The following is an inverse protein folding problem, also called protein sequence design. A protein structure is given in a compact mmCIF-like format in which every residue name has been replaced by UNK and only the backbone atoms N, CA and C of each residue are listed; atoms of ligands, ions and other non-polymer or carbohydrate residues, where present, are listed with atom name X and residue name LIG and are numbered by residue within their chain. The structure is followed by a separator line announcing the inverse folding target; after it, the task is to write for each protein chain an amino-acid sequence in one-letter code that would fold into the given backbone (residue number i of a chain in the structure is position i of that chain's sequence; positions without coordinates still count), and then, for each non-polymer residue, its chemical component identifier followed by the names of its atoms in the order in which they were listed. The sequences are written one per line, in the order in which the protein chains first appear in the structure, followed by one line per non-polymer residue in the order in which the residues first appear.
data_IF_582817751925
#
_entry.id   IF_582817751925
#
_cell.length_a   1.000
_cell.length_b   1.000
_cell.length_c   1.000
_cell.angle_alpha   90.00
_cell.angle_beta   90.00
_cell.angle_gamma   90.00
#
_symmetry.space_group_name_H-M   'P 1'
#
loop_
_entity.id
_entity.type
_entity.pdbx_description
1 polymer ?
#
# COMPACT_ATOMS: atom_id res chain seq x y z
N UNK A 1 23.99 10.27 55.70
CA UNK A 1 23.68 9.09 54.40
C UNK A 1 22.35 8.56 54.67
N UNK A 2 21.12 9.23 54.22
CA UNK A 2 20.18 8.53 54.79
C UNK A 2 20.18 7.25 53.46
N UNK A 3 19.96 6.04 53.60
CA UNK A 3 19.48 4.78 53.00
C UNK A 3 17.77 4.89 52.59
N UNK A 4 17.60 5.40 51.45
CA UNK A 4 16.56 4.59 51.27
C UNK A 4 15.84 3.29 50.84
N UNK A 5 14.66 3.33 51.51
CA UNK A 5 14.06 1.67 51.51
C UNK A 5 13.99 1.08 50.64
N UNK A 6 13.78 1.56 49.37
CA UNK A 6 13.86 0.85 48.01
C UNK A 6 14.78 -0.15 47.19
N UNK A 7 15.97 0.27 48.33
CA UNK A 7 16.88 -0.64 47.98
C UNK A 7 17.26 -2.15 48.22
N UNK A 8 16.47 -2.31 49.29
CA UNK A 8 16.18 -4.05 49.73
C UNK A 8 15.57 -4.62 49.02
N UNK A 9 14.70 -4.38 48.10
CA UNK A 9 13.75 -5.24 47.25
C UNK A 9 14.18 -6.16 45.73
N UNK A 10 15.31 -5.37 45.51
CA UNK A 10 16.48 -6.08 44.56
C UNK A 10 17.32 -7.42 44.73
N UNK A 11 17.40 -8.22 44.10
CA UNK A 11 17.93 -9.55 44.13
C UNK A 11 19.57 -9.43 44.32
N UNK A 12 20.14 -7.93 43.90
CA UNK A 12 21.60 -8.10 44.17
C UNK A 12 22.39 -7.51 45.45
N UNK A 13 21.15 -7.08 46.59
CA UNK A 13 21.72 -6.84 47.82
C UNK A 13 22.60 -7.72 48.49
N UNK A 14 23.76 -7.66 48.07
CA UNK A 14 25.16 -8.27 48.90
C UNK A 14 25.01 -7.62 49.90
N UNK A 15 24.75 -8.30 51.39
CA UNK A 15 24.42 -7.86 52.97
C UNK A 15 26.05 -8.20 53.35
N UNK A 16 27.07 -8.59 52.33
CA UNK A 16 28.89 -8.90 52.99
C UNK A 16 28.76 -8.20 52.58
N UNK A 17 28.89 -7.09 51.18
CA UNK A 17 29.62 -6.24 50.31
C UNK A 17 29.38 -5.49 51.39
N UNK A 18 28.01 -5.10 51.53
CA UNK A 18 27.44 -3.55 52.24
C UNK A 18 27.78 -3.66 53.51
N UNK A 19 28.41 -4.58 54.13
CA UNK A 19 28.95 -5.19 55.81
C UNK A 19 30.25 -4.18 55.97
N UNK A 20 30.98 -5.32 54.85
CA UNK A 20 32.33 -5.04 54.64
C UNK A 20 32.87 -3.24 54.28
N UNK A 21 31.60 -2.70 53.92
CA UNK A 21 31.69 -1.20 53.29
C UNK A 21 31.72 -0.53 54.87
N UNK A 22 30.46 -0.69 55.33
CA UNK A 22 30.26 -0.04 56.75
C UNK A 22 31.27 -0.23 57.58
N UNK A 23 31.93 -1.14 57.77
CA UNK A 23 33.54 -1.47 58.70
C UNK A 23 34.76 -0.81 57.87
N UNK A 24 34.53 -0.63 56.46
CA UNK A 24 35.61 0.14 55.93
C UNK A 24 35.35 1.78 55.95
N UNK A 25 34.15 2.02 56.36
CA UNK A 25 33.76 3.43 56.46
C UNK A 25 34.27 3.94 57.78
N UNK A 26 34.01 2.81 58.83
CA UNK A 26 34.16 3.54 60.35
C UNK A 26 35.95 2.89 60.50
N UNK A 27 36.51 2.82 59.80
CA UNK A 27 38.15 2.81 60.35
C UNK A 27 38.94 4.29 60.13
N UNK A 28 38.16 4.89 59.19
CA UNK A 28 38.81 6.33 59.15
C UNK A 28 38.54 7.99 59.73
N UNK A 29 37.25 7.65 60.87
CA UNK A 29 37.22 8.55 61.42
C UNK A 29 37.57 8.48 63.16
N UNK A 30 38.09 8.97 63.48
CA UNK A 30 39.13 9.27 64.80
C UNK A 30 38.83 10.04 65.71
N UNK A 31 37.65 10.23 65.88
CA UNK A 31 36.94 11.25 66.88
C UNK A 31 36.34 10.78 68.35
N UNK A 32 36.62 11.16 69.34
CA UNK A 32 36.52 10.16 70.66
C UNK A 32 34.61 10.33 71.01
N UNK A 33 33.96 10.05 70.50
CA UNK A 33 32.48 9.78 70.89
C UNK A 33 32.34 8.63 71.57
N UNK A 34 32.62 8.28 72.05
CA UNK A 34 32.28 7.04 73.05
C UNK A 34 31.81 5.80 71.70
N UNK A 35 32.36 4.40 72.43
CA UNK A 35 32.13 3.43 71.89
C UNK A 35 30.94 2.91 72.18
N UNK A 36 30.59 2.99 73.00
CA UNK A 36 29.41 2.49 73.26
C UNK A 36 27.86 3.46 72.88
N UNK A 37 28.40 4.56 72.20
CA UNK A 37 27.05 5.36 71.37
C UNK A 37 26.99 4.36 70.26
N UNK A 38 28.33 4.06 69.72
CA UNK A 38 28.54 3.00 68.08
C UNK A 38 28.08 2.24 68.06
N UNK A 39 28.50 1.36 69.50
CA UNK A 39 28.24 0.09 69.66
C UNK A 39 27.07 -0.26 69.53
N UNK A 40 26.08 0.84 70.40
CA UNK A 40 24.61 0.91 70.11
C UNK A 40 23.53 0.92 68.69
N UNK A 41 24.32 1.51 67.71
CA UNK A 41 24.23 2.22 66.58
C UNK A 41 23.75 0.57 65.56
N UNK A 42 25.18 0.18 65.58
CA UNK A 42 25.95 -0.80 65.02
C UNK A 42 24.96 -2.22 65.44
N UNK A 43 24.53 -3.25 66.59
CA UNK A 43 23.56 -3.48 67.50
C UNK A 43 22.44 -2.96 66.86
N UNK A 44 21.68 -1.75 67.19
CA UNK A 44 20.72 -1.40 66.91
C UNK A 44 20.47 -1.80 65.13
N UNK A 45 21.12 -1.69 64.02
CA UNK A 45 21.29 -1.81 62.79
C UNK A 45 21.15 -3.16 62.30
N UNK A 46 22.23 -3.94 62.80
CA UNK A 46 21.82 -5.64 63.35
C UNK A 46 20.69 -6.13 63.96
N UNK A 47 20.03 -5.72 64.71
CA UNK A 47 19.12 -6.41 64.85
C UNK A 47 17.79 -5.71 64.02
N UNK A 48 17.61 -4.59 63.21
CA UNK A 48 17.18 -3.84 62.59
C UNK A 48 17.44 -5.57 61.14
N UNK A 49 18.24 -5.30 60.91
CA UNK A 49 18.44 -6.54 59.74
C UNK A 49 17.92 -7.55 60.23
N UNK A 50 18.29 -8.21 61.08
CA UNK A 50 17.92 -9.29 61.66
C UNK A 50 16.13 -9.85 62.15
N UNK A 51 15.49 -8.84 61.82
CA UNK A 51 14.27 -8.56 62.58
C UNK A 51 13.95 -8.60 60.83
N UNK A 52 14.38 -7.84 60.04
CA UNK A 52 13.36 -7.85 58.78
C UNK A 52 13.90 -8.95 57.87
N UNK A 53 14.87 -9.71 58.20
CA UNK A 53 15.36 -11.40 57.88
C UNK A 53 14.52 -12.13 57.84
N UNK A 54 14.12 -11.96 59.28
CA UNK A 54 12.88 -12.97 60.44
C UNK A 54 11.75 -12.65 59.40
N UNK A 55 11.26 -11.47 59.15
CA UNK A 55 9.73 -10.98 59.07
C UNK A 55 9.76 -11.17 57.18
N UNK A 56 10.89 -11.57 56.44
CA UNK A 56 10.81 -11.91 55.53
C UNK A 56 11.06 -13.29 55.27
N UNK A 57 11.78 -14.41 55.98
CA UNK A 57 11.46 -15.75 56.01
C UNK A 57 9.69 -15.80 56.33
N UNK A 58 9.19 -15.52 57.51
CA UNK A 58 7.44 -15.49 57.67
C UNK A 58 6.61 -15.53 56.56
N UNK A 59 7.23 -14.26 56.12
CA UNK A 59 6.21 -13.91 54.71
C UNK A 59 6.43 -14.95 53.61
N UNK A 60 7.33 -15.53 53.26
CA UNK A 60 8.06 -16.40 52.43
C UNK A 60 7.46 -18.00 52.95
N UNK A 61 7.93 -18.18 54.38
CA UNK A 61 6.59 -19.01 54.90
C UNK A 61 5.23 -19.24 54.59
N UNK A 62 4.83 -18.29 55.00
CA UNK A 62 3.53 -18.20 54.70
C UNK A 62 2.82 -18.25 52.92
N UNK A 63 3.57 -17.56 52.26
CA UNK A 63 3.48 -18.25 50.69
C UNK A 63 3.52 -19.23 50.52
N UNK A 64 4.74 -20.04 50.72
CA UNK A 64 4.47 -21.61 50.82
C UNK A 64 4.02 -22.56 51.41
N UNK A 65 3.30 -22.23 52.64
CA UNK A 65 1.78 -22.60 53.55
C UNK A 65 0.76 -22.78 52.86
N UNK A 66 0.30 -21.34 51.83
CA UNK A 66 -1.09 -21.33 51.33
C UNK A 66 -0.96 -21.88 49.79
N UNK A 67 0.35 -21.51 49.04
CA UNK A 67 0.68 -21.99 47.72
C UNK A 67 0.63 -23.98 47.73
N UNK A 68 1.41 -24.01 48.77
CA UNK A 68 1.43 -25.45 48.54
C UNK A 68 0.33 -26.55 48.65
N UNK A 69 -0.47 -25.75 49.64
CA UNK A 69 -1.95 -26.48 50.30
C UNK A 69 -2.87 -25.84 49.10
N UNK A 70 -2.47 -25.33 48.10
CA UNK A 70 -3.54 -24.58 46.76
C UNK A 70 -3.13 -25.87 45.82
N UNK A 71 -1.75 -26.08 45.54
CA UNK A 71 -1.45 -26.87 44.26
C UNK A 71 -1.52 -28.15 44.90
N UNK A 72 -1.50 -28.65 45.89
CA UNK A 72 -2.06 -29.70 46.54
C UNK A 72 -3.30 -30.69 45.84
N UNK A 73 -4.26 -29.25 46.24
CA UNK A 73 -5.81 -29.53 45.68
C UNK A 73 -6.13 -29.56 44.59
N UNK A 74 -5.08 -28.54 43.52
CA UNK A 74 -5.21 -28.68 42.57
C UNK A 74 -4.83 -29.44 41.69
N UNK A 75 -3.30 -30.22 42.15
CA UNK A 75 -3.38 -31.31 41.69
C UNK A 75 -4.16 -32.72 42.03
N UNK A 76 -4.68 -32.95 42.97
CA UNK A 76 -5.76 -33.87 43.46
C UNK A 76 -6.66 -33.78 43.05
N UNK A 77 -7.41 -32.38 42.10
CA UNK A 77 -8.32 -32.45 41.94
C UNK A 77 -8.51 -32.72 40.49
N UNK A 78 -7.16 -32.39 39.42
CA UNK A 78 -7.37 -32.85 38.03
C UNK A 78 -6.87 -34.35 38.15
N UNK A 79 -6.28 -35.15 39.18
CA UNK A 79 -6.51 -36.24 39.37
C UNK A 79 -7.67 -36.90 39.62
N UNK A 80 -8.71 -36.42 39.94
CA UNK A 80 -9.92 -36.90 39.72
C UNK A 80 -10.52 -36.47 38.80
N UNK A 81 -10.10 -35.66 38.15
CA UNK A 81 -10.94 -35.59 36.81
C UNK A 81 -10.64 -36.39 36.00
N UNK A 82 -9.04 -36.64 35.56
CA UNK A 82 -8.72 -37.29 35.03
C UNK A 82 -9.17 -39.00 35.09
N UNK A 83 -9.29 -39.06 36.66
CA UNK A 83 -9.93 -40.61 36.67
C UNK A 83 -11.17 -40.62 36.28
N UNK A 84 -11.72 -39.87 36.50
CA UNK A 84 -13.54 -39.52 36.13
C UNK A 84 -13.73 -39.89 35.00
N UNK A 85 -12.52 -38.92 34.19
CA UNK A 85 -12.90 -39.22 32.53
C UNK A 85 -12.15 -40.10 31.66
N UNK A 86 -11.45 -40.89 32.47
CA UNK A 86 -10.83 -42.02 32.24
C UNK A 86 -12.03 -43.37 32.60
N UNK A 87 -12.58 -43.14 33.13
CA UNK A 87 -13.54 -44.02 33.71
C UNK A 87 -14.94 -43.98 32.33
N UNK A 88 -15.22 -42.70 32.30
CA UNK A 88 -16.02 -42.16 31.40
C UNK A 88 -15.29 -42.68 29.96
N UNK A 89 -14.39 -42.97 29.58
CA UNK A 89 -14.12 -43.37 28.42
C UNK A 89 -13.99 -44.94 28.63
N UNK A 90 -13.54 -45.63 29.36
CA UNK A 90 -14.01 -46.92 30.06
C UNK A 90 -15.16 -47.41 29.57
N UNK A 91 -16.50 -46.31 29.79
CA UNK A 91 -18.19 -46.54 30.04
C UNK A 91 -17.99 -46.44 28.43
N UNK A 92 -17.31 -45.62 27.94
CA UNK A 92 -17.35 -45.38 26.51
C UNK A 92 -17.50 -46.79 25.06
N UNK A 93 -16.36 -46.88 25.73
CA UNK A 93 -15.48 -48.58 25.22
C UNK A 93 -16.61 -49.47 25.22
N UNK A 94 -17.05 -49.27 26.46
CA UNK A 94 -17.87 -50.63 26.19
C UNK A 94 -19.10 -50.89 26.45
N UNK A 95 -19.47 -49.46 26.18
CA UNK A 95 -21.00 -49.06 25.47
C UNK A 95 -21.02 -49.44 23.86
N UNK A 96 -19.91 -48.81 23.41
CA UNK A 96 -19.81 -49.09 22.05
C UNK A 96 -19.61 -50.62 21.69
N UNK A 97 -18.70 -51.14 22.26
CA UNK A 97 -18.54 -52.96 22.19
C UNK A 97 -19.57 -53.59 22.22
N UNK A 98 -21.01 -53.10 23.26
CA UNK A 98 -22.13 -53.54 23.40
C UNK A 98 -23.12 -53.31 22.47
N UNK A 99 -22.56 -52.36 22.00
CA UNK A 99 -23.62 -51.51 21.08
C UNK A 99 -23.35 -51.90 19.59
N UNK A 100 -21.88 -52.37 19.02
CA UNK A 100 -21.47 -53.30 17.68
C UNK A 100 -22.33 -54.66 17.56
N UNK A 101 -22.65 -55.16 18.97
CA UNK A 101 -23.44 -56.69 19.40
C UNK A 101 -25.12 -56.35 19.01
N UNK A 102 -25.51 -55.53 18.31
CA UNK A 102 -26.79 -55.33 18.28
C UNK A 102 -26.98 -54.33 16.86
N UNK A 103 -28.33 -55.00 15.91
CA UNK A 103 -28.19 -54.69 14.89
C UNK A 103 -28.80 -53.15 14.51
N UNK A 104 -29.18 -52.22 15.25
CA UNK A 104 -29.11 -50.54 15.13
C UNK A 104 -27.92 -50.20 14.97
N UNK A 105 -26.85 -50.46 15.15
CA UNK A 105 -25.16 -49.62 14.85
C UNK A 105 -25.08 -49.12 13.56
N UNK A 106 -25.93 -49.55 12.61
CA UNK A 106 -25.54 -49.03 11.28
C UNK A 106 -26.76 -47.45 10.98
N UNK A 107 -27.54 -47.94 11.97
CA UNK A 107 -27.99 -46.29 11.69
C UNK A 107 -27.43 -45.17 12.38
N UNK A 108 -27.01 -45.56 13.46
CA UNK A 108 -26.13 -44.79 14.84
C UNK A 108 -25.10 -44.50 13.95
N UNK A 109 -24.13 -45.13 13.62
CA UNK A 109 -22.65 -44.79 12.84
C UNK A 109 -23.34 -43.79 11.36
N UNK A 110 -24.60 -44.07 10.93
CA UNK A 110 -24.65 -43.14 9.60
C UNK A 110 -24.93 -41.93 10.50
N UNK A 111 -25.50 -41.65 11.28
CA UNK A 111 -26.29 -40.59 12.72
C UNK A 111 -25.25 -40.23 12.92
N UNK A 112 -23.99 -40.83 13.38
CA UNK A 112 -23.08 -39.80 13.56
C UNK A 112 -22.01 -39.78 12.63
N UNK A 113 -22.16 -39.76 11.48
CA UNK A 113 -20.97 -40.06 10.42
C UNK A 113 -21.50 -38.80 9.52
N UNK A 114 -23.31 -38.79 9.75
CA UNK A 114 -23.83 -37.47 9.38
C UNK A 114 -23.50 -36.58 9.79
N UNK A 115 -23.46 -36.44 11.21
CA UNK A 115 -23.28 -35.25 12.62
C UNK A 115 -22.11 -35.00 12.59
N UNK A 116 -20.49 -35.86 12.41
CA UNK A 116 -19.45 -35.27 11.77
C UNK A 116 -19.23 -34.71 10.58
N UNK A 117 -20.00 -35.17 9.43
CA UNK A 117 -19.72 -34.68 7.93
C UNK A 117 -20.70 -32.88 8.51
N UNK A 118 -21.66 -32.92 9.31
CA UNK A 118 -22.44 -31.66 9.44
C UNK A 118 -21.86 -30.87 10.23
N UNK A 119 -20.66 -31.05 11.47
CA UNK A 119 -19.67 -30.44 12.25
C UNK A 119 -18.32 -29.77 11.76
N UNK A 120 -18.01 -31.26 10.68
CA UNK A 120 -16.94 -30.68 9.18
C UNK A 120 -17.10 -29.08 9.10
N UNK A 121 -18.53 -29.41 8.47
CA UNK A 121 -19.38 -28.63 7.58
C UNK A 121 -19.25 -27.56 8.28
N UNK A 122 -19.79 -27.25 9.62
CA UNK A 122 -20.67 -26.10 10.18
C UNK A 122 -18.78 -25.77 10.81
N UNK A 123 -18.09 -26.16 10.87
CA UNK A 123 -16.34 -25.47 11.22
C UNK A 123 -15.86 -25.00 10.20
N UNK A 124 -16.26 -25.62 8.69
CA UNK A 124 -15.51 -24.85 7.61
C UNK A 124 -16.81 -23.60 7.29
N UNK A 125 -17.93 -23.79 7.70
CA UNK A 125 -19.02 -22.53 7.67
C UNK A 125 -18.55 -21.44 8.80
N UNK A 126 -18.12 -21.94 9.84
CA UNK A 126 -17.36 -20.83 10.90
C UNK A 126 -16.24 -20.74 10.21
N UNK A 127 -15.06 -21.05 10.13
CA UNK A 127 -13.84 -20.74 9.45
C UNK A 127 -14.14 -19.79 8.55
N UNK A 128 -14.92 -19.56 7.63
CA UNK A 128 -15.45 -18.85 6.49
C UNK A 128 -16.08 -17.53 7.05
N UNK A 129 -17.47 -18.12 7.99
CA UNK A 129 -17.91 -16.95 8.66
C UNK A 129 -16.97 -15.57 9.83
N UNK A 130 -15.47 -16.26 9.82
CA UNK A 130 -14.73 -15.62 10.53
C UNK A 130 -13.28 -14.93 9.96
N UNK A 131 -13.60 -15.85 8.30
CA UNK A 131 -13.08 -14.65 7.18
C UNK A 131 -13.59 -13.64 7.03
N UNK A 132 -15.36 -13.50 7.13
CA UNK A 132 -16.08 -12.81 6.27
C UNK A 132 -16.20 -11.57 7.20
N UNK A 133 -16.47 -11.64 8.76
CA UNK A 133 -16.92 -10.85 9.72
C UNK A 133 -15.67 -9.77 9.55
N UNK A 134 -13.85 -9.52 9.50
CA UNK A 134 -13.07 -8.85 9.66
C UNK A 134 -12.59 -8.79 8.06
N UNK A 135 -13.60 -9.05 7.02
CA UNK A 135 -13.15 -8.66 5.24
C UNK A 135 -12.37 -7.65 5.21
N UNK A 136 -13.13 -6.04 5.88
CA UNK A 136 -12.70 -4.95 5.25
C UNK A 136 -11.39 -4.41 6.21
N UNK A 137 -11.76 -4.49 7.15
CA UNK A 137 -10.45 -4.63 8.37
C UNK A 137 -9.19 -5.28 7.60
N UNK A 138 -9.40 -6.66 6.93
CA UNK A 138 -8.03 -7.50 6.57
C UNK A 138 -7.76 -6.81 5.03
N UNK A 139 -8.87 -6.31 4.47
CA UNK A 139 -8.50 -5.47 3.09
C UNK A 139 -7.73 -4.68 3.37
N UNK A 140 -8.26 -3.80 4.26
CA UNK A 140 -7.60 -2.09 5.00
C UNK A 140 -5.87 -2.48 5.03
N UNK A 141 -5.85 -3.25 6.00
CA UNK A 141 -4.63 -4.15 6.66
C UNK A 141 -3.56 -4.51 5.26
N UNK A 142 -3.78 -4.97 4.32
CA UNK A 142 -3.35 -5.65 2.98
C UNK A 142 -2.93 -4.10 1.88
N UNK A 143 -3.90 -3.56 2.06
CA UNK A 143 -4.02 -2.09 1.17
C UNK A 143 -2.54 -1.11 1.66
N UNK A 144 -2.83 -0.83 3.04
CA UNK A 144 -1.80 -0.52 3.50
C UNK A 144 -0.36 -0.70 3.72
N UNK A 145 -0.13 -1.68 3.34
CA UNK A 145 0.95 -2.65 3.40
C UNK A 145 1.24 -2.71 1.95
N UNK A 146 0.22 -2.54 0.55
CA UNK A 146 0.69 -2.64 -0.42
C UNK A 146 0.63 -4.31 -1.46
N UNK A 147 -0.04 -4.87 -0.78
CA UNK A 147 0.10 -6.47 -1.22
C UNK A 147 -1.58 -6.79 -1.47
N UNK A 148 -1.71 -5.89 -2.87
CA UNK A 148 -2.83 -5.63 -3.50
C UNK A 148 -3.66 -7.56 -4.33
N UNK A 149 -2.13 -8.04 -4.46
CA UNK A 149 -2.77 -9.59 -4.88
C UNK A 149 -3.14 -10.26 -4.22
N UNK A 150 -2.82 -9.78 -2.82
CA UNK A 150 -3.68 -10.91 -1.45
C UNK A 150 -5.03 -10.42 -1.16
N UNK A 151 -4.77 -9.20 -1.27
CA UNK A 151 -6.55 -8.58 -1.00
C UNK A 151 -7.23 -8.91 -2.21
N UNK A 152 -6.96 -8.43 -3.29
CA UNK A 152 -8.21 -9.15 -4.10
C UNK A 152 -8.53 -10.83 -3.93
N UNK A 153 -7.38 -11.41 -3.99
CA UNK A 153 -7.40 -13.07 -3.63
C UNK A 153 -8.69 -13.09 -2.56
N UNK A 154 -8.56 -12.80 -1.75
CA UNK A 154 -8.63 -12.25 -0.60
C UNK A 154 -10.63 -11.94 -0.84
N UNK A 155 -10.84 -11.33 -1.16
CA UNK A 155 -11.75 -10.64 -1.83
C UNK A 155 -12.72 -11.44 -2.98
N UNK A 156 -12.15 -12.30 -4.07
CA UNK A 156 -12.95 -13.20 -4.74
C UNK A 156 -12.93 -14.57 -3.99
N UNK A 157 -12.61 -14.91 -3.48
CA UNK A 157 -12.19 -16.46 -2.77
C UNK A 157 -13.50 -16.03 -1.94
N UNK A 158 -13.62 -14.71 -1.35
CA UNK A 158 -15.18 -14.32 -0.20
C UNK A 158 -16.10 -14.87 -1.19
N UNK A 159 -16.02 -13.18 -2.42
CA UNK A 159 -17.60 -13.41 -3.75
C UNK A 159 -18.07 -14.94 -3.73
N UNK A 160 -17.09 -16.23 -4.07
CA UNK A 160 -17.86 -17.05 -4.08
C UNK A 160 -18.32 -17.84 -3.23
N UNK A 161 -18.55 -17.49 -1.85
CA UNK A 161 -19.48 -18.48 -1.08
C UNK A 161 -20.47 -17.61 -0.68
N UNK A 162 -21.79 -18.19 -0.15
CA UNK A 162 -22.94 -17.59 -0.32
C UNK A 162 -23.33 -17.31 1.24
N UNK A 163 -23.71 -16.04 1.46
CA UNK A 163 -23.88 -15.37 2.33
C UNK A 163 -23.16 -14.13 2.97
N UNK A 164 -22.68 -13.20 1.92
CA UNK A 164 -22.53 -11.65 2.50
C UNK A 164 -22.92 -10.90 2.16
N UNK A 165 -23.34 -9.66 2.60
CA UNK A 165 -23.44 -8.57 1.73
C UNK A 165 -22.61 -8.29 0.33
N UNK A 166 -23.56 -8.26 -1.00
CA UNK A 166 -23.05 -7.74 -2.05
C UNK A 166 -22.44 -6.42 -2.22
N UNK A 167 -22.49 -5.57 -1.49
CA UNK A 167 -22.35 -4.35 -1.33
C UNK A 167 -21.03 -3.82 -0.56
N UNK A 168 -20.95 -4.79 0.36
CA UNK A 168 -19.15 -4.77 1.08
C UNK A 168 -18.38 -5.36 0.99
N UNK A 169 -18.73 -6.60 -0.02
CA UNK A 169 -17.94 -7.29 -1.56
C UNK A 169 -17.48 -6.26 -2.42
N UNK A 170 -18.20 -5.10 -2.70
CA UNK A 170 -18.12 -4.40 -3.74
C UNK A 170 -17.24 -3.15 -2.81
N UNK A 171 -17.34 -2.92 -2.26
CA UNK A 171 -17.00 -1.62 -1.62
C UNK A 171 -15.67 -2.28 -0.98
N UNK A 172 -15.07 -3.36 -0.49
CA UNK A 172 -14.07 -3.86 -0.15
C UNK A 172 -13.14 -3.79 -1.73
N UNK A 173 -13.52 -3.98 -3.21
CA UNK A 173 -13.15 -4.38 -4.49
C UNK A 173 -12.85 -2.85 -4.78
N UNK A 174 -14.02 -1.81 -4.90
CA UNK A 174 -13.49 -0.43 -4.96
C UNK A 174 -12.12 0.00 -4.00
N UNK A 175 -12.33 -0.33 -2.91
CA UNK A 175 -10.71 0.30 -1.91
C UNK A 175 -9.68 -0.54 -2.60
N UNK A 176 -9.82 -1.76 -3.01
CA UNK A 176 -8.25 -2.23 -3.08
C UNK A 176 -7.66 -1.46 -5.02
N UNK A 177 -8.84 -1.15 -5.46
CA UNK A 177 -8.78 -0.91 -6.88
C UNK A 177 -8.55 0.76 -6.42
N UNK A 178 -9.12 1.41 -5.99
CA UNK A 178 -8.58 2.85 -5.86
C UNK A 178 -7.05 3.13 -5.20
N UNK A 179 -6.80 1.98 -4.36
CA UNK A 179 -5.38 1.35 -3.95
C UNK A 179 -3.99 1.32 -5.05
N UNK A 180 -4.66 0.22 -5.87
CA UNK A 180 -3.92 0.16 -6.89
C UNK A 180 -3.68 1.22 -8.27
N UNK A 181 -4.34 1.66 -8.13
CA UNK A 181 -4.83 3.12 -9.20
C UNK A 181 -4.14 4.51 -8.80
N UNK A 182 -3.92 3.99 -7.33
CA UNK A 182 -3.02 4.98 -6.84
C UNK A 182 -1.43 4.80 -7.06
N UNK A 183 -1.02 3.66 -6.43
CA UNK A 183 0.49 3.02 -6.80
C UNK A 183 0.96 3.01 -8.68
N UNK A 184 -0.32 3.19 -9.00
CA UNK A 184 0.14 3.13 -10.89
C UNK A 184 0.47 4.10 -11.16
N UNK A 185 -0.67 5.70 -10.69
CA UNK A 185 -0.80 6.78 -10.83
C UNK A 185 0.70 6.79 -10.32
N UNK A 186 1.10 7.00 -9.00
CA UNK A 186 2.49 7.01 -8.59
C UNK A 186 3.70 6.79 -9.63
N UNK A 187 3.33 5.52 -9.97
CA UNK A 187 4.89 5.03 -10.86
C UNK A 187 4.93 5.31 -11.93
N UNK A 188 3.94 6.07 -12.73
CA UNK A 188 3.43 6.65 -13.79
C UNK A 188 4.03 8.26 -13.62
N UNK A 189 3.93 8.73 -12.75
CA UNK A 189 4.35 9.71 -12.00
C UNK A 189 5.98 9.80 -12.20
N UNK A 190 6.19 8.71 -11.39
CA UNK A 190 7.91 8.52 -11.24
C UNK A 190 8.43 8.06 -12.63
N UNK A 191 8.04 7.87 -13.51
CA UNK A 191 8.25 7.14 -14.55
C UNK A 191 9.21 5.78 -14.20
N UNK A 192 8.53 4.98 -13.37
CA UNK A 192 8.95 3.39 -13.54
C UNK A 192 7.94 2.33 -13.85
N UNK A 193 8.88 2.24 -15.30
CA UNK A 193 7.51 1.58 -16.79
C UNK A 193 7.32 -0.29 -15.90
N UNK A 194 8.37 -0.53 -14.88
CA UNK A 194 8.52 -1.77 -14.40
C UNK A 194 7.01 -1.96 -13.59
N UNK A 195 6.98 -0.70 -12.52
CA UNK A 195 6.08 -0.29 -11.44
C UNK A 195 4.80 -0.39 -12.19
N UNK A 196 4.54 0.40 -13.22
CA UNK A 196 3.44 0.62 -13.67
C UNK A 196 2.73 -0.81 -14.65
N UNK A 197 3.65 -1.21 -15.21
CA UNK A 197 3.70 -2.33 -15.81
C UNK A 197 2.81 -3.59 -14.89
N UNK A 198 3.05 -4.09 -13.49
CA UNK A 198 2.60 -4.74 -12.68
C UNK A 198 1.30 -4.49 -12.23
N UNK A 199 1.22 -3.31 -12.06
CA UNK A 199 -0.03 -2.21 -11.32
C UNK A 199 -1.17 -2.63 -12.78
N UNK A 200 -0.71 -2.44 -14.09
CA UNK A 200 -1.42 -2.53 -15.12
C UNK A 200 -2.03 -4.13 -15.36
N UNK A 201 -0.86 -4.82 -15.09
CA UNK A 201 -1.45 -6.24 -15.29
C UNK A 201 -2.42 -6.70 -14.21
N UNK A 202 -2.28 -6.33 -13.19
CA UNK A 202 -2.99 -6.64 -12.30
C UNK A 202 -4.47 -6.18 -12.07
N UNK A 203 -4.68 -4.65 -12.30
CA UNK A 203 -6.01 -4.35 -13.05
C UNK A 203 -6.67 -4.56 -14.14
N UNK A 204 -6.08 -5.03 -15.32
CA UNK A 204 -6.10 -6.24 -16.24
C UNK A 204 -6.79 -7.52 -16.25
N UNK A 205 -6.09 -8.18 -15.40
CA UNK A 205 -6.60 -9.79 -15.04
C UNK A 205 -7.90 -9.57 -13.75
N UNK A 206 -8.65 -8.27 -13.78
CA UNK A 206 -9.59 -8.04 -13.08
C UNK A 206 -10.47 -7.56 -13.99
N UNK A 207 -10.13 -6.98 -15.06
CA UNK A 207 -11.11 -6.70 -16.41
C UNK A 207 -11.39 -4.74 -15.76
N UNK A 208 -9.92 -4.55 -15.84
CA UNK A 208 -10.00 -2.62 -15.30
C UNK A 208 -9.06 -2.42 -16.30
N UNK A 209 -9.28 -2.59 -17.60
CA UNK A 209 -8.03 -2.39 -18.61
C UNK A 209 -8.35 -0.97 -18.86
N UNK A 210 -9.31 -0.57 -18.70
CA UNK A 210 -9.78 1.26 -19.67
C UNK A 210 -9.62 2.28 -18.04
N UNK A 211 -9.28 1.86 -16.66
CA UNK A 211 -8.78 2.61 -15.92
C UNK A 211 -7.41 3.00 -15.75
N UNK A 212 -6.39 1.22 -16.17
CA UNK A 212 -4.78 2.17 -16.36
C UNK A 212 -4.68 2.88 -17.59
N UNK A 213 -5.97 2.77 -19.01
CA UNK A 213 -5.29 3.96 -19.98
C UNK A 213 -5.56 5.19 -19.23
N UNK A 214 -6.81 5.30 -18.68
CA UNK A 214 -7.49 6.65 -18.41
C UNK A 214 -6.38 6.90 -17.13
N UNK A 215 -5.79 6.61 -16.05
CA UNK A 215 -4.88 7.08 -15.54
C UNK A 215 -3.33 7.06 -15.69
N UNK A 216 -3.09 6.50 -16.77
CA UNK A 216 -2.58 6.89 -17.49
C UNK A 216 -1.81 8.01 -17.80
N UNK A 217 -2.78 8.27 -19.04
CA UNK A 217 -2.95 9.73 -20.03
C UNK A 217 -3.42 10.59 -18.45
N UNK A 218 -4.41 10.47 -18.09
CA UNK A 218 -4.56 11.46 -16.84
C UNK A 218 -3.06 11.95 -15.98
N UNK A 219 -2.44 11.11 -15.48
CA UNK A 219 -1.00 11.40 -14.66
C UNK A 219 0.06 12.14 -16.08
N UNK A 220 0.24 11.35 -16.62
CA UNK A 220 1.41 12.12 -18.20
C UNK A 220 0.85 13.22 -18.96
N UNK A 221 -0.41 13.57 -18.91
CA UNK A 221 -1.00 14.60 -19.93
C UNK A 221 -1.07 15.57 -18.49
N UNK A 222 -1.08 15.63 -17.28
CA UNK A 222 -1.11 16.79 -16.20
C UNK A 222 0.58 16.76 -15.84
N UNK A 223 1.97 16.23 -16.57
CA UNK A 223 3.00 16.63 -16.47
C UNK A 223 3.36 17.05 -17.30
N UNK A 224 3.18 16.63 -19.00
CA UNK A 224 3.74 17.28 -19.72
C UNK A 224 2.98 18.50 -20.06
N UNK A 225 1.76 18.79 -19.73
CA UNK A 225 1.01 20.08 -19.86
C UNK A 225 1.93 21.12 -19.46
N UNK A 226 1.99 20.61 -18.02
CA UNK A 226 3.01 21.82 -17.60
C UNK A 226 4.11 22.21 -17.61
N UNK A 227 4.74 20.75 -18.73
CA UNK A 227 5.72 21.34 -19.21
C UNK A 227 5.82 22.02 -20.26
N UNK A 228 4.68 22.61 -21.11
CA UNK A 228 4.43 22.90 -22.21
C UNK A 228 4.17 24.44 -21.88
N UNK A 229 3.50 24.76 -20.79
CA UNK A 229 2.91 26.03 -20.03
C UNK A 229 4.06 26.78 -19.60
N UNK A 230 5.48 26.38 -20.58
CA UNK A 230 6.58 27.40 -20.34
C UNK A 230 6.38 28.66 -21.57
N UNK A 231 6.66 30.15 -21.33
CA UNK A 231 7.25 30.58 -22.20
C UNK A 231 8.03 30.66 -23.20
N UNK A 232 7.67 30.03 -24.08
CA UNK A 232 8.66 30.17 -25.54
C UNK A 232 9.10 31.04 -26.23
N UNK A 233 10.11 31.62 -26.50
CA UNK A 233 10.32 33.42 -26.71
C UNK A 233 10.15 33.26 -28.58
N UNK A 234 10.18 31.92 -28.80
CA UNK A 234 9.99 31.35 -30.35
C UNK A 234 9.21 30.21 -30.60
N UNK A 235 8.72 29.88 -31.58
CA UNK A 235 7.87 28.57 -31.86
C UNK A 235 8.73 27.48 -31.97
N UNK A 236 9.76 27.55 -32.56
CA UNK A 236 10.73 26.12 -32.51
C UNK A 236 11.25 25.53 -31.64
N UNK A 237 11.09 26.95 -30.65
CA UNK A 237 11.89 25.97 -29.49
C UNK A 237 10.13 25.49 -28.27
N UNK A 238 9.24 25.86 -28.65
CA UNK A 238 7.78 25.16 -27.87
C UNK A 238 7.65 23.85 -29.11
N UNK A 239 7.69 23.56 -30.46
CA UNK A 239 7.78 22.30 -30.27
C UNK A 239 8.92 21.50 -30.61
N UNK A 240 9.72 22.16 -30.82
CA UNK A 240 11.00 21.16 -30.33
C UNK A 240 11.23 20.45 -28.81
N UNK A 241 10.28 21.34 -27.73
CA UNK A 241 10.03 20.49 -26.72
C UNK A 241 8.77 19.51 -26.84
N UNK A 242 8.38 19.92 -27.49
CA UNK A 242 6.99 19.28 -27.84
C UNK A 242 6.99 17.84 -28.22
N UNK A 243 7.53 18.16 -29.43
CA UNK A 243 8.51 16.47 -30.24
C UNK A 243 9.11 16.02 -29.13
N UNK A 244 10.36 16.57 -28.36
CA UNK A 244 10.77 15.52 -27.45
C UNK A 244 9.83 14.80 -26.26
N UNK A 245 9.22 15.80 -25.66
CA UNK A 245 8.05 15.38 -25.00
C UNK A 245 7.50 13.81 -25.37
N UNK A 246 6.70 13.95 -26.97
CA UNK A 246 5.82 13.09 -27.49
C UNK A 246 6.85 12.02 -27.46
N UNK A 247 7.73 11.96 -28.25
CA UNK A 247 8.89 10.42 -28.51
C UNK A 247 8.86 10.44 -26.59
N UNK A 248 9.51 10.83 -25.66
CA UNK A 248 9.63 10.52 -24.04
C UNK A 248 8.67 10.08 -23.59
N UNK A 249 7.17 10.12 -23.80
CA UNK A 249 5.96 9.45 -23.74
C UNK A 249 6.27 8.55 -24.59
N UNK A 250 6.22 8.49 -25.37
CA UNK A 250 5.83 7.23 -26.28
C UNK A 250 6.94 5.75 -25.74
N UNK A 251 8.16 6.02 -25.60
CA UNK A 251 9.10 5.09 -24.99
C UNK A 251 8.78 4.58 -23.75
N UNK A 252 8.54 5.42 -22.97
CA UNK A 252 8.05 5.22 -21.42
C UNK A 252 6.30 4.73 -21.66
N UNK A 253 5.44 4.64 -22.99
CA UNK A 253 4.06 4.45 -22.52
C UNK A 253 4.66 3.13 -23.37
N UNK A 254 5.28 2.62 -24.34
CA UNK A 254 5.87 1.04 -24.66
C UNK A 254 6.53 0.20 -23.36
N UNK A 255 7.47 1.18 -22.99
CA UNK A 255 7.84 0.04 -21.52
C UNK A 255 7.15 0.22 -20.53
N UNK A 256 6.35 0.82 -20.15
CA UNK A 256 5.14 0.18 -19.47
C UNK A 256 3.90 -0.27 -20.17
N UNK A 257 3.97 -1.16 -21.17
CA UNK A 257 3.02 -1.81 -22.23
C UNK A 257 1.59 -1.39 -22.17
N UNK A 258 1.88 -0.06 -22.44
CA UNK A 258 0.53 0.79 -22.87
C UNK A 258 0.10 0.55 -24.39
N UNK A 259 -1.42 0.59 -24.75
CA UNK A 259 -1.92 0.67 -25.89
C UNK A 259 -1.20 1.78 -26.88
N UNK A 260 -1.70 1.81 -28.31
CA UNK A 260 -1.33 2.90 -29.11
C UNK A 260 -2.39 3.72 -29.06
N UNK A 261 -3.58 3.65 -28.53
CA UNK A 261 -4.73 4.60 -27.64
C UNK A 261 -4.43 5.77 -26.93
N UNK A 262 -3.42 4.84 -26.11
CA UNK A 262 -3.08 6.02 -25.20
C UNK A 262 -1.73 7.22 -25.59
N UNK A 263 -1.25 6.56 -26.89
CA UNK A 263 -0.21 7.91 -27.67
C UNK A 263 -1.25 8.76 -28.05
N UNK A 264 -2.66 8.16 -28.95
CA UNK A 264 -2.93 8.97 -29.38
C UNK A 264 -3.72 10.48 -28.87
N UNK A 265 -4.09 9.37 -27.20
CA UNK A 265 -4.97 10.37 -26.56
C UNK A 265 -4.03 11.41 -25.61
N UNK A 266 -2.48 11.20 -25.24
CA UNK A 266 -1.46 12.22 -24.72
C UNK A 266 -1.42 12.79 -25.92
N UNK A 267 -1.20 13.04 -27.35
CA UNK A 267 -0.82 13.73 -28.33
C UNK A 267 -2.07 14.86 -28.74
N UNK A 268 -3.21 14.11 -28.22
CA UNK A 268 -4.42 15.33 -28.06
C UNK A 268 -4.20 16.24 -27.31
N UNK A 269 -4.03 15.58 -25.87
CA UNK A 269 -3.53 16.47 -24.88
C UNK A 269 -2.67 17.53 -25.02
N UNK A 270 -1.47 17.34 -25.72
CA UNK A 270 -0.56 18.34 -25.64
C UNK A 270 -0.81 19.18 -26.88
N UNK A 271 -1.19 18.81 -27.83
CA UNK A 271 -1.93 19.79 -28.79
C UNK A 271 -2.92 20.69 -28.33
N UNK A 272 -3.79 20.25 -27.31
CA UNK A 272 -4.73 21.43 -27.14
C UNK A 272 -3.69 22.64 -26.32
N UNK A 273 -2.69 22.22 -25.36
CA UNK A 273 -2.27 22.68 -24.35
C UNK A 273 -1.16 23.77 -25.22
N UNK A 274 -0.61 23.20 -26.44
CA UNK A 274 -0.31 24.33 -27.54
C UNK A 274 -1.27 25.72 -28.25
N UNK A 275 -2.31 24.99 -28.44
CA UNK A 275 -2.69 25.74 -29.16
C UNK A 275 -2.74 27.22 -29.52
N UNK A 276 -3.21 27.46 -27.49
CA UNK A 276 -2.88 29.29 -27.22
C UNK A 276 -1.71 29.75 -27.88
N UNK A 277 -0.49 29.07 -27.49
CA UNK A 277 0.53 29.61 -27.95
C UNK A 277 0.86 29.44 -29.27
N UNK A 278 0.67 28.70 -29.92
CA UNK A 278 0.61 28.96 -31.44
C UNK A 278 -0.27 29.74 -32.14
N UNK A 279 -1.37 30.16 -31.44
CA UNK A 279 -2.08 31.22 -31.93
C UNK A 279 -1.46 32.77 -31.45
N UNK A 280 -0.62 32.56 -30.41
CA UNK A 280 0.01 33.95 -30.06
C UNK A 280 1.27 34.39 -30.92
N UNK A 281 1.29 33.26 -31.75
CA UNK A 281 3.08 32.96 -32.27
C UNK A 281 2.43 33.52 -33.95
N UNK A 282 1.35 32.86 -34.41
CA UNK A 282 0.66 33.57 -35.55
C UNK A 282 0.11 34.92 -35.49
N UNK A 283 -0.62 35.14 -34.34
CA UNK A 283 -0.92 36.87 -34.32
C UNK A 283 0.54 37.54 -34.50
N UNK A 284 1.71 37.66 -33.67
CA UNK A 284 2.78 37.89 -33.73
C UNK A 284 3.33 38.23 -35.54
N UNK A 285 3.42 37.27 -35.70
CA UNK A 285 4.05 36.99 -37.27
C UNK A 285 2.89 37.65 -38.22
N UNK A 286 1.63 37.70 -38.07
CA UNK A 286 0.33 38.52 -39.00
C UNK A 286 1.27 39.72 -38.55
N UNK A 287 1.00 40.49 -37.89
CA UNK A 287 1.82 41.80 -37.32
C UNK A 287 3.16 42.32 -37.85
N UNK A 288 3.79 41.26 -38.18
CA UNK A 288 5.04 41.29 -38.96
C UNK A 288 5.15 41.53 -40.20
N UNK A 289 4.21 40.67 -41.00
CA UNK A 289 4.21 40.44 -42.45
C UNK A 289 4.31 38.84 -42.74
N UNK A 290 3.44 38.41 -43.83
CA UNK A 290 3.61 37.03 -44.22
C UNK A 290 4.83 36.51 -44.46
N UNK A 291 5.92 36.88 -44.35
CA UNK A 291 7.61 36.17 -44.70
C UNK A 291 6.95 35.62 -43.14
N UNK A 292 6.60 36.06 -41.73
CA UNK A 292 6.88 35.66 -40.71
C UNK A 292 5.63 34.35 -40.71
N UNK A 293 4.43 34.58 -41.35
CA UNK A 293 3.61 33.76 -40.73
C UNK A 293 4.37 32.30 -41.65
N UNK A 294 4.80 32.62 -42.74
CA UNK A 294 5.12 31.20 -43.82
C UNK A 294 6.59 30.52 -42.69
N UNK A 295 6.96 30.98 -42.05
CA UNK A 295 7.97 30.37 -41.23
C UNK A 295 7.05 30.02 -39.97
N UNK A 296 6.28 30.32 -39.49
CA UNK A 296 4.94 29.39 -38.56
C UNK A 296 4.77 28.37 -39.14
N UNK A 297 3.99 28.49 -40.35
CA UNK A 297 4.06 27.36 -41.28
C UNK A 297 4.48 26.51 -41.29
N UNK A 298 5.75 26.76 -42.02
CA UNK A 298 7.10 25.69 -42.27
C UNK A 298 7.57 25.32 -41.32
N UNK A 299 7.34 25.54 -39.63
CA UNK A 299 8.04 25.30 -38.54
C UNK A 299 6.54 24.01 -38.14
N UNK A 300 5.26 24.32 -38.27
CA UNK A 300 4.71 23.58 -37.95
C UNK A 300 4.23 22.25 -38.65
N UNK A 301 4.43 22.25 -39.82
CA UNK A 301 4.53 21.13 -40.91
C UNK A 301 5.58 20.63 -40.85
N UNK A 302 6.99 21.31 -40.59
CA UNK A 302 8.18 20.14 -40.01
C UNK A 302 7.50 19.23 -38.62
N UNK A 303 7.29 20.14 -37.57
CA UNK A 303 6.68 19.40 -36.67
C UNK A 303 5.33 18.06 -36.46
N UNK A 304 4.57 18.67 -37.50
CA UNK A 304 4.15 17.43 -37.95
C UNK A 304 4.72 16.41 -38.82
N UNK A 305 5.32 16.24 -39.60
CA UNK A 305 6.25 15.62 -40.48
C UNK A 305 6.84 14.59 -38.99
N UNK A 306 7.86 15.63 -38.12
CA UNK A 306 8.53 14.37 -36.91
C UNK A 306 8.12 14.07 -36.30
N UNK A 307 6.58 14.54 -35.58
CA UNK A 307 5.80 13.87 -35.02
C UNK A 307 4.89 12.40 -35.48
N UNK A 308 4.51 12.75 -36.97
CA UNK A 308 4.12 11.68 -37.86
C UNK A 308 4.92 10.65 -37.68
N UNK A 309 6.42 10.41 -38.30
CA UNK A 309 7.03 9.64 -38.20
C UNK A 309 7.42 8.75 -36.84
N UNK A 310 7.65 9.81 -35.96
CA UNK A 310 7.71 9.14 -34.39
C UNK A 310 6.53 8.56 -33.83
N UNK A 311 5.43 8.45 -34.48
CA UNK A 311 4.10 8.02 -34.37
C UNK A 311 4.22 6.20 -35.18
N UNK A 312 4.45 6.35 -36.06
CA UNK A 312 4.11 4.86 -37.24
C UNK A 312 5.44 4.20 -37.46
N UNK A 313 6.26 4.07 -36.56
CA UNK A 313 7.71 2.97 -36.57
C UNK A 313 7.10 1.60 -36.33
N UNK A 314 5.91 0.71 -35.54
CA UNK A 314 5.39 -0.04 -35.11
C UNK A 314 5.02 -1.01 -36.92
N UNK A 315 5.12 -0.08 -37.81
CA UNK A 315 4.92 -1.19 -39.06
C UNK A 315 5.58 -1.11 -39.88
N UNK A 316 7.27 -1.14 -39.38
CA UNK A 316 8.87 -1.87 -40.01
C UNK A 316 9.21 -2.98 -40.92
N UNK A 317 8.18 -3.63 -40.58
CA UNK A 317 8.36 -4.71 -41.40
C UNK A 317 7.57 -5.23 -42.55
N UNK A 318 6.61 -4.33 -42.85
CA UNK A 318 5.73 -4.34 -44.43
C UNK A 318 6.46 -4.09 -45.32
N UNK A 319 7.17 -5.13 -46.25
CA UNK A 319 7.87 -4.68 -47.65
C UNK A 319 6.98 -4.62 -48.48
N UNK A 320 6.03 -3.38 -48.96
CA UNK A 320 5.70 -3.13 -49.98
C UNK A 320 4.33 -1.93 -49.97
N UNK A 321 3.91 -1.60 -49.42
CA UNK A 321 2.74 -0.71 -48.31
C UNK A 321 3.53 0.59 -48.64
N UNK A 322 2.68 1.27 -49.72
CA UNK A 322 3.35 2.52 -49.53
C UNK A 322 2.91 3.04 -48.30
N UNK A 323 3.36 3.95 -47.40
CA UNK A 323 3.17 4.17 -46.37
C UNK A 323 2.50 5.46 -46.40
N UNK A 324 1.02 5.58 -46.15
CA UNK A 324 0.31 6.63 -46.19
C UNK A 324 0.76 7.14 -44.34
N UNK A 325 1.76 7.61 -44.21
CA UNK A 325 1.80 8.39 -43.12
C UNK A 325 0.28 8.81 -42.47
N UNK A 326 -0.14 8.07 -41.49
CA UNK A 326 -0.95 8.76 -40.43
C UNK A 326 -0.48 9.86 -39.30
N UNK A 327 -0.85 11.17 -39.99
CA UNK A 327 -0.87 12.29 -39.09
C UNK A 327 -1.61 12.27 -38.09
N UNK A 328 -2.31 11.87 -36.79
CA UNK A 328 -2.82 12.55 -35.90
C UNK A 328 -3.96 13.47 -36.09
N UNK A 329 -5.03 13.07 -36.09
CA UNK A 329 -5.94 14.31 -36.38
C UNK A 329 -5.52 15.49 -35.44
N UNK A 330 -5.62 15.23 -34.15
CA UNK A 330 -5.04 16.35 -33.49
C UNK A 330 -3.81 17.09 -33.35
N UNK A 331 -2.65 16.86 -34.34
CA UNK A 331 -1.86 17.58 -34.89
C UNK A 331 -2.55 18.54 -36.01
N UNK A 332 -3.49 18.02 -36.56
CA UNK A 332 -4.26 19.44 -37.72
C UNK A 332 -4.71 19.68 -37.58
N UNK A 333 -5.34 19.74 -35.91
CA UNK A 333 -5.60 21.37 -35.23
C UNK A 333 -4.81 22.43 -35.37
N UNK A 334 -3.77 21.76 -35.27
CA UNK A 334 -2.44 22.44 -34.59
C UNK A 334 -2.53 23.96 -35.89
N UNK A 335 -3.10 23.69 -36.54
CA UNK A 335 -2.81 24.27 -38.19
C UNK A 335 -4.05 25.23 -38.34
N UNK A 336 -5.09 25.51 -37.23
CA UNK A 336 -6.46 25.54 -37.82
C UNK A 336 -5.88 27.19 -37.36
N UNK A 337 -5.24 27.73 -36.41
CA UNK A 337 -4.64 29.38 -36.57
C UNK A 337 -4.22 29.60 -37.63
N UNK A 338 -3.56 29.10 -38.47
CA UNK A 338 -2.87 29.62 -39.34
C UNK A 338 -3.73 29.66 -40.28
N UNK A 339 -4.81 28.55 -40.93
CA UNK A 339 -5.51 28.77 -41.50
C UNK A 339 -6.43 30.08 -41.96
N UNK A 340 -7.32 30.17 -40.70
CA UNK A 340 -7.84 31.40 -40.28
C UNK A 340 -7.06 33.10 -40.40
N UNK A 341 -5.86 32.81 -40.18
CA UNK A 341 -4.87 34.02 -40.19
C UNK A 341 -4.55 33.79 -42.03
N UNK A 342 -4.12 32.91 -42.56
CA UNK A 342 -4.26 33.28 -44.12
C UNK A 342 -5.46 33.99 -44.60
N UNK A 343 -6.69 33.05 -44.26
CA UNK A 343 -8.07 33.80 -44.59
C UNK A 343 -8.45 35.07 -44.81
N UNK A 344 -7.90 35.69 -43.58
CA UNK A 344 -7.95 37.36 -43.09
C UNK A 344 -6.53 38.09 -43.69
N UNK A 345 -6.25 37.34 -44.69
CA UNK A 345 -5.16 38.20 -45.10
C UNK A 345 -5.15 38.22 -46.05
N UNK A 346 -6.03 37.23 -46.83
CA UNK A 346 -6.27 36.73 -48.11
C UNK A 346 -7.67 38.07 -48.55
N UNK A 347 -8.91 38.18 -47.56
CA UNK A 347 -9.72 39.52 -47.33
C UNK A 347 -9.11 40.17 -47.83
N UNK A 348 -8.23 40.42 -46.67
CA UNK A 348 -7.21 42.11 -46.52
C UNK A 348 -6.83 42.67 -48.07
N UNK A 349 -6.11 42.04 -48.41
CA UNK A 349 -5.51 42.00 -49.74
C UNK A 349 -6.71 41.92 -51.03
N UNK A 350 -7.59 41.21 -51.28
CA UNK A 350 -8.68 41.72 -52.13
C UNK A 350 -8.84 43.29 -52.32
N UNK A 351 -9.40 43.05 -50.32
CA UNK A 351 -9.75 44.80 -50.11
C UNK A 351 -8.82 45.67 -50.75
N UNK A 352 -7.99 45.59 -50.83
CA UNK A 352 -6.56 46.70 -51.27
C UNK A 352 -6.78 46.62 -52.86
N UNK A 353 -6.96 45.17 -53.73
CA UNK A 353 -6.92 45.54 -54.84
C UNK A 353 -7.87 45.88 -55.08
N UNK A 354 -9.11 45.85 -54.87
CA UNK A 354 -10.94 46.28 -54.96
C UNK A 354 -10.92 47.78 -55.07
N UNK A 355 -10.41 48.21 -53.53
CA UNK A 355 -10.05 49.46 -53.12
C UNK A 355 -9.18 50.51 -53.60
N UNK A 356 -8.02 50.13 -54.45
CA UNK A 356 -7.21 51.20 -55.31
C UNK A 356 -7.29 51.40 -56.37
N UNK A 357 -8.60 51.08 -57.22
CA UNK A 357 -9.29 51.81 -58.38
C UNK A 357 -9.98 52.78 -58.43
N UNK A 358 -9.43 53.89 -58.47
CA UNK A 358 -9.81 54.98 -59.10
C UNK A 358 -8.61 55.77 -59.67
#
# INVERSE_FOLDING_TARGET
MEVSLEEFGTLDFDVKAWLNRQFAAQTNDDSAATDDARAQRLVTQLHFLATNAQQNSDRIKARFRHQAAQIGRDIAGLGKAVSATQAQLVGLTQAVDRQAASAPTMAAVVELGTAQRQLARTVEALGLQRSYTDLPQKVDGLVEARDFGRAWALVDGVAGAAGLDADEVHACRERIEAGVVGELGRAVAERDAEAAARMGQLLAAHGQTELVETEFVRVRAQIGVKALEGRYDDIGGLLHAALALITEERTFAEAAEMSDAVQEQLIERFADAMQTEIQRHVDRAEHIGAVSVRGVYDALVGFCADAGLETDESSALSVGAAHVQRVPLALHHLLEPLRECVERLGMAEADRIQGGSL
#
